data_IF_072895460808
#
_entry.id   IF_072895460808
#
_cell.length_a   1.000
_cell.length_b   1.000
_cell.length_c   1.000
_cell.angle_alpha   90.00
_cell.angle_beta   90.00
_cell.angle_gamma   90.00
#
_symmetry.space_group_name_H-M   'P 1'
#
loop_
_entity.id
_entity.type
_entity.pdbx_description
1 polymer ?
#
# COMPACT_ATOMS: atom_id res chain seq x y z
N UNK A 1 6.71 -20.76 -10.48
CA UNK A 1 7.34 -19.39 -9.97
C UNK A 1 7.94 -19.56 -8.69
N UNK A 2 9.10 -19.49 -8.00
CA UNK A 2 8.90 -19.43 -6.71
C UNK A 2 8.60 -18.09 -6.12
N UNK A 3 8.12 -18.49 -4.83
CA UNK A 3 7.57 -17.45 -4.10
C UNK A 3 8.35 -16.26 -3.79
N UNK A 4 9.32 -16.09 -3.62
CA UNK A 4 10.99 -15.02 -3.81
C UNK A 4 10.70 -14.40 -5.17
N UNK A 5 10.44 -14.80 -6.49
CA UNK A 5 10.06 -14.52 -7.76
C UNK A 5 9.26 -13.63 -7.45
N UNK A 6 8.09 -14.24 -7.67
CA UNK A 6 6.65 -13.54 -7.27
C UNK A 6 7.01 -12.55 -6.70
N UNK A 7 6.85 -12.35 -5.02
CA UNK A 7 7.27 -11.47 -4.44
C UNK A 7 8.19 -10.07 -4.95
N UNK A 8 9.64 -10.73 -5.07
CA UNK A 8 10.46 -9.97 -5.95
C UNK A 8 9.68 -8.69 -6.82
N UNK A 9 9.14 -9.58 -8.09
CA UNK A 9 8.61 -8.61 -9.26
C UNK A 9 7.33 -7.98 -8.60
N UNK A 10 6.30 -8.79 -7.38
CA UNK A 10 5.39 -7.88 -7.49
C UNK A 10 6.08 -6.66 -6.14
N UNK A 11 6.81 -6.44 -5.44
CA UNK A 11 7.28 -5.71 -4.82
C UNK A 11 7.63 -4.38 -5.73
N UNK A 12 8.74 -4.89 -6.75
CA UNK A 12 8.77 -3.90 -7.59
C UNK A 12 8.12 -3.40 -8.04
N UNK A 13 6.87 -3.70 -8.83
CA UNK A 13 6.35 -3.23 -9.16
C UNK A 13 5.12 -2.05 -8.34
N UNK A 14 4.47 -2.83 -7.08
CA UNK A 14 4.27 -1.55 -6.06
C UNK A 14 4.83 -0.25 -5.99
N UNK A 15 6.51 -0.51 -5.75
CA UNK A 15 7.62 0.86 -5.60
C UNK A 15 7.23 1.56 -7.06
N UNK A 16 7.14 0.92 -7.96
CA UNK A 16 6.79 1.86 -9.27
C UNK A 16 5.45 2.34 -9.31
N UNK A 17 4.76 2.25 -8.70
CA UNK A 17 3.16 2.37 -8.59
C UNK A 17 2.75 3.03 -7.83
N UNK A 18 3.79 3.20 -6.74
CA UNK A 18 4.02 4.44 -5.47
C UNK A 18 4.16 5.57 -6.45
N UNK A 19 5.42 5.03 -6.76
CA UNK A 19 5.76 6.67 -7.18
C UNK A 19 5.45 7.14 -8.04
N UNK A 20 4.90 6.47 -9.43
CA UNK A 20 3.71 6.93 -10.18
C UNK A 20 2.25 7.77 -10.01
N UNK A 21 1.92 7.47 -8.42
CA UNK A 21 0.62 7.62 -7.71
C UNK A 21 1.35 8.93 -7.50
N UNK A 22 2.70 8.87 -6.44
CA UNK A 22 3.33 10.03 -5.37
C UNK A 22 3.49 11.26 -6.34
N UNK A 23 3.86 10.97 -7.93
CA UNK A 23 4.13 11.71 -8.86
C UNK A 23 2.76 12.65 -9.57
N UNK A 24 1.76 11.68 -9.89
CA UNK A 24 0.40 12.07 -10.31
C UNK A 24 -0.12 12.81 -8.83
N UNK A 25 -0.05 12.76 -8.01
CA UNK A 25 -0.71 13.50 -6.61
C UNK A 25 0.34 14.83 -6.58
N UNK A 26 1.71 15.17 -7.09
CA UNK A 26 2.19 16.04 -6.57
C UNK A 26 1.91 17.54 -8.08
N UNK A 27 1.74 16.77 -9.02
CA UNK A 27 1.51 17.21 -10.19
C UNK A 27 -0.21 17.89 -9.63
N UNK A 28 -1.07 16.81 -9.25
CA UNK A 28 -2.61 17.61 -8.88
C UNK A 28 -2.34 18.68 -8.17
N UNK A 29 -1.86 18.65 -6.69
CA UNK A 29 -1.25 19.58 -5.59
C UNK A 29 -0.68 20.68 -6.04
N UNK A 30 -0.04 21.04 -7.05
CA UNK A 30 0.76 21.68 -8.18
C UNK A 30 -0.22 22.49 -9.04
N UNK A 31 -1.32 22.13 -9.86
CA UNK A 31 -2.15 22.61 -10.50
C UNK A 31 -3.21 23.11 -9.80
N UNK A 32 -3.83 22.23 -9.00
CA UNK A 32 -5.17 22.47 -8.00
C UNK A 32 -4.96 23.33 -6.64
N UNK A 33 -3.82 22.92 -5.81
CA UNK A 33 -3.51 23.21 -4.39
C UNK A 33 -4.26 21.95 -3.40
N UNK A 34 -3.26 22.39 -2.31
CA UNK A 34 -3.64 21.06 -1.11
C UNK A 34 -4.48 20.95 -0.83
N UNK A 35 -5.60 21.54 -1.13
CA UNK A 35 -6.96 22.00 -0.69
C UNK A 35 -8.30 21.31 -1.09
N UNK A 36 -7.72 21.51 -2.49
CA UNK A 36 -8.72 21.71 -3.64
C UNK A 36 -9.17 19.99 -3.92
N UNK A 37 -10.20 19.85 -4.65
CA UNK A 37 -10.12 18.22 -5.22
C UNK A 37 -9.95 18.11 -6.55
N UNK A 38 -9.29 16.85 -6.59
CA UNK A 38 -8.49 15.93 -7.59
C UNK A 38 -9.64 15.70 -8.64
N UNK A 39 -9.81 16.28 -9.75
CA UNK A 39 -10.40 16.31 -11.04
C UNK A 39 -9.78 15.67 -11.89
N UNK A 40 -10.67 15.41 -13.18
CA UNK A 40 -10.35 14.21 -14.18
C UNK A 40 -9.27 15.58 -14.68
N UNK A 41 -8.72 14.73 -15.31
CA UNK A 41 -8.30 13.23 -15.76
C UNK A 41 -7.06 12.81 -15.10
N UNK A 42 -6.86 13.88 -13.85
CA UNK A 42 -5.67 13.18 -12.92
C UNK A 42 -6.36 12.39 -12.21
N UNK A 43 -7.44 12.51 -11.48
CA UNK A 43 -8.45 11.60 -10.34
C UNK A 43 -8.44 10.58 -11.07
N UNK A 44 -8.48 10.24 -12.61
CA UNK A 44 -8.70 8.91 -13.52
C UNK A 44 -7.23 8.16 -13.23
N UNK A 45 -5.86 8.90 -13.73
CA UNK A 45 -4.84 8.03 -13.61
C UNK A 45 -5.00 7.54 -12.04
N UNK A 46 -4.96 8.34 -11.05
CA UNK A 46 -4.60 7.95 -9.49
C UNK A 46 -5.54 6.79 -9.12
N UNK A 47 -6.64 6.95 -9.45
CA UNK A 47 -7.95 5.82 -9.42
C UNK A 47 -7.78 4.19 -10.20
N UNK A 48 -6.76 4.25 -11.75
CA UNK A 48 -6.46 3.28 -11.98
C UNK A 48 -4.82 2.27 -11.61
N UNK A 49 -3.88 3.87 -11.21
CA UNK A 49 -2.81 3.10 -10.33
C UNK A 49 -3.39 2.41 -8.97
N UNK A 50 -4.45 3.39 -8.36
CA UNK A 50 -4.92 2.71 -7.02
C UNK A 50 -5.68 1.07 -7.06
N UNK A 51 -6.37 0.85 -8.67
CA UNK A 51 -7.23 -0.09 -8.60
C UNK A 51 -6.04 -1.28 -8.83
N UNK A 52 -5.28 -0.80 -9.59
CA UNK A 52 -3.88 -2.13 -9.84
C UNK A 52 -2.91 -2.41 -8.77
N UNK A 53 -2.88 -1.52 -8.28
CA UNK A 53 -2.34 -1.43 -6.36
C UNK A 53 -2.64 -2.40 -5.93
N UNK A 54 -4.08 -2.29 -5.75
CA UNK A 54 -4.49 -3.23 -4.38
C UNK A 54 -4.72 -4.45 -4.85
N UNK A 55 -4.63 -5.81 -5.72
CA UNK A 55 -4.46 -6.95 -5.72
C UNK A 55 -2.40 -6.95 -5.79
N UNK A 56 -2.37 -6.41 -6.36
CA UNK A 56 -0.86 -6.41 -6.12
C UNK A 56 0.18 -6.48 -4.56
N UNK A 57 -0.60 -5.65 -3.49
CA UNK A 57 -0.43 -5.57 -2.19
C UNK A 57 -0.61 -6.84 -1.76
N UNK A 58 -1.76 -7.88 -2.38
CA UNK A 58 -2.25 -9.22 -1.93
C UNK A 58 -1.14 -9.92 -1.89
N UNK A 59 -0.70 -9.81 -3.12
CA UNK A 59 0.41 -10.85 -3.80
C UNK A 59 2.13 -10.18 -3.13
N UNK A 60 2.13 -9.31 -2.13
CA UNK A 60 3.51 -8.92 -1.56
C UNK A 60 3.46 -9.33 -0.51
N UNK A 61 2.10 -9.46 0.24
CA UNK A 61 1.58 -9.62 1.93
C UNK A 61 1.82 -11.48 1.63
N UNK A 62 1.57 -11.89 0.29
CA UNK A 62 1.48 -13.53 0.60
C UNK A 62 2.86 -14.01 0.24
N UNK A 63 3.84 -13.32 -0.24
CA UNK A 63 5.23 -13.60 -0.45
C UNK A 63 5.75 -13.27 0.75
N UNK A 64 5.80 -12.68 1.78
CA UNK A 64 6.10 -12.07 2.74
C UNK A 64 5.45 -12.90 3.93
N UNK A 65 4.17 -13.60 3.83
CA UNK A 65 4.03 -14.71 4.81
C UNK A 65 4.79 -16.15 4.10
N UNK A 66 4.71 -16.33 2.80
CA UNK A 66 5.76 -17.57 2.45
C UNK A 66 7.06 -17.40 2.81
N UNK A 67 7.39 -16.33 2.92
CA UNK A 67 9.23 -16.14 3.50
C UNK A 67 9.24 -16.28 5.06
N UNK A 68 7.79 -16.46 5.93
CA UNK A 68 8.38 -16.58 7.73
C UNK A 68 8.45 -17.58 7.86
N UNK A 69 9.45 -17.50 8.95
CA UNK A 69 9.67 -18.59 9.62
C UNK A 69 8.20 -19.18 9.81
N UNK A 70 8.72 -20.83 10.70
CA UNK A 70 7.18 -21.38 11.24
C UNK A 70 6.59 -20.65 12.48
N UNK A 71 7.69 -20.38 13.45
CA UNK A 71 6.98 -19.20 14.72
C UNK A 71 6.35 -17.66 14.36
N UNK A 72 6.75 -17.61 12.87
CA UNK A 72 6.39 -16.20 12.56
C UNK A 72 5.52 -15.94 11.64
N UNK A 73 4.94 -17.30 11.06
CA UNK A 73 3.34 -17.57 10.23
C UNK A 73 2.70 -16.83 10.62
N UNK A 74 2.43 -16.52 11.72
CA UNK A 74 0.47 -16.37 12.06
C UNK A 74 0.89 -14.76 12.14
N UNK A 75 1.61 -13.94 12.14
CA UNK A 75 2.37 -12.53 12.06
C UNK A 75 1.30 -12.50 10.92
N UNK A 76 2.54 -13.48 9.04
CA UNK A 76 2.18 -13.26 7.91
C UNK A 76 0.80 -13.04 7.40
N UNK A 77 0.03 -14.57 8.32
CA UNK A 77 -1.52 -14.65 8.28
C UNK A 77 -2.26 -13.57 8.25
N UNK A 78 -2.69 -13.29 9.40
CA UNK A 78 -2.82 -12.18 10.36
C UNK A 78 -3.09 -10.38 9.34
N UNK A 79 -1.70 -10.59 8.97
CA UNK A 79 -1.65 -9.24 7.71
C UNK A 79 -1.93 -9.50 6.42
N UNK A 80 -1.79 -11.09 5.96
CA UNK A 80 -3.01 -11.28 4.84
C UNK A 80 -4.31 -11.33 5.23
N UNK A 81 -4.60 -11.58 6.13
CA UNK A 81 -5.94 -11.23 6.33
C UNK A 81 -6.31 -9.66 6.30
N UNK A 82 -5.70 -8.81 6.76
CA UNK A 82 -6.21 -7.54 6.71
C UNK A 82 -5.98 -6.76 5.02
N UNK A 83 -4.69 -7.22 4.45
CA UNK A 83 -4.56 -6.75 3.47
C UNK A 83 -5.67 -7.45 2.08
N UNK A 84 -6.30 -8.28 2.51
CA UNK A 84 -7.69 -8.92 1.46
C UNK A 84 -8.67 -7.51 2.02
N UNK A 85 -8.94 -7.94 3.27
CA UNK A 85 -10.25 -6.42 3.41
C UNK A 85 -9.79 -5.16 2.36
N UNK A 86 -8.13 -4.86 3.14
CA UNK A 86 -7.93 -3.69 1.89
C UNK A 86 -8.16 -3.82 0.60
N UNK A 87 -7.58 -4.33 0.05
CA UNK A 87 -7.86 -4.87 -1.47
C UNK A 87 -9.48 -5.00 -1.83
N UNK A 88 -10.29 -5.48 -1.40
CA UNK A 88 -11.54 -5.47 -1.39
C UNK A 88 -12.26 -4.04 -1.58
N UNK A 89 -12.13 -3.64 -0.53
CA UNK A 89 -12.78 -2.41 -0.21
C UNK A 89 -11.78 -1.30 -1.41
N UNK A 90 -10.90 -0.78 -1.60
CA UNK A 90 -10.19 -0.09 -2.48
C UNK A 90 -10.31 -0.60 -4.04
N UNK A 91 -10.25 -1.73 -4.08
CA UNK A 91 -10.95 -2.24 -5.88
C UNK A 91 -12.39 -2.30 -5.78
N UNK A 92 -13.17 -2.08 -4.94
CA UNK A 92 -14.67 -1.93 -5.24
C UNK A 92 -15.02 -0.36 -5.18
N UNK A 93 -14.54 0.58 -4.39
CA UNK A 93 -14.49 2.15 -4.51
C UNK A 93 -14.24 2.74 -6.01
N UNK A 94 -12.68 2.02 -6.00
CA UNK A 94 -12.47 2.98 -7.46
C UNK A 94 -12.97 2.04 -8.47
N UNK A 95 -13.35 0.60 -8.31
CA UNK A 95 -14.24 0.70 -9.88
C UNK A 95 -15.39 1.06 -9.78
N UNK A 96 -16.00 1.82 -9.17
CA UNK A 96 -17.47 2.55 -8.87
C UNK A 96 -17.23 3.66 -9.59
N UNK A 97 -15.98 4.18 -8.49
CA UNK A 97 -15.64 5.47 -9.20
C UNK A 97 -15.32 5.82 -10.66
N UNK A 98 -14.40 4.88 -11.04
CA UNK A 98 -14.25 4.41 -12.73
C UNK A 98 -14.87 4.23 -13.62
N UNK A 99 -15.84 4.00 -13.34
CA UNK A 99 -17.39 3.27 -13.85
C UNK A 99 -19.12 4.00 -13.44
N UNK A 100 -19.43 3.38 -12.36
CA UNK A 100 -21.28 4.11 -12.40
C UNK A 100 -21.37 5.45 -12.00
N UNK A 101 -20.55 6.15 -10.99
CA UNK A 101 -20.12 7.07 -10.44
C UNK A 101 -19.43 8.46 -11.96
N UNK A 102 -18.90 8.15 -12.79
CA UNK A 102 -18.37 8.66 -13.74
C UNK A 102 -19.28 8.95 -14.65
N UNK A 103 -19.70 7.98 -14.99
CA UNK A 103 -21.10 8.01 -16.09
C UNK A 103 -22.46 8.87 -15.44
N UNK A 104 -22.06 9.28 -14.42
CA UNK A 104 -22.98 10.46 -14.08
C UNK A 104 -22.58 11.85 -14.23
N UNK A 105 -21.50 11.77 -14.28
CA UNK A 105 -21.17 13.21 -14.51
C UNK A 105 -20.71 13.66 -12.92
N UNK A 106 -20.12 12.95 -12.17
CA UNK A 106 -19.87 13.38 -10.59
C UNK A 106 -18.48 12.51 -10.17
N UNK A 107 -17.80 13.13 -9.10
CA UNK A 107 -17.30 12.07 -8.50
C UNK A 107 -17.68 11.79 -6.93
N UNK A 108 -17.17 10.87 -6.42
CA UNK A 108 -17.40 10.30 -4.91
C UNK A 108 -16.34 10.42 -4.06
N UNK A 109 -15.09 11.08 -4.70
CA UNK A 109 -13.83 10.88 -3.99
C UNK A 109 -13.05 12.47 -3.80
N UNK A 110 -14.55 13.16 -2.78
CA UNK A 110 -14.71 14.23 -2.90
C UNK A 110 -14.62 13.96 -1.13
N UNK A 111 -14.49 14.93 -0.30
CA UNK A 111 -14.71 14.77 1.15
C UNK A 111 -15.43 16.07 1.78
N UNK A 112 -16.81 15.81 2.60
CA UNK A 112 -17.07 14.41 2.75
C UNK A 112 -18.19 13.24 2.32
N UNK A 113 -17.10 12.17 1.57
CA UNK A 113 -17.99 11.43 0.75
C UNK A 113 -18.39 9.72 1.71
N UNK A 114 -19.17 9.28 1.41
CA UNK A 114 -18.94 7.66 2.25
C UNK A 114 -18.43 6.96 1.09
N UNK A 115 -17.96 7.13 -0.36
CA UNK A 115 -16.96 6.56 -1.03
C UNK A 115 -15.64 6.53 -0.78
N UNK A 116 -15.62 8.19 -0.29
CA UNK A 116 -13.80 8.59 0.09
C UNK A 116 -13.42 8.14 1.43
N UNK A 117 -14.68 7.98 2.87
CA UNK A 117 -14.64 7.67 4.00
C UNK A 117 -13.91 6.00 3.71
N UNK A 118 -14.76 5.22 3.09
CA UNK A 118 -14.53 3.60 3.06
C UNK A 118 -12.89 3.49 2.16
N UNK A 119 -12.57 4.26 1.32
CA UNK A 119 -11.33 4.59 0.85
C UNK A 119 -10.21 4.60 2.17
N UNK A 120 -10.47 6.03 2.62
CA UNK A 120 -9.41 6.08 4.09
C UNK A 120 -9.42 5.15 5.05
N UNK A 121 -10.70 4.35 5.22
CA UNK A 121 -10.43 3.07 5.96
C UNK A 121 -9.47 2.21 5.41
N UNK A 122 -9.75 1.67 4.43
CA UNK A 122 -8.76 1.32 3.62
C UNK A 122 -7.89 1.19 3.80
N UNK A 123 -7.01 2.43 3.44
CA UNK A 123 -5.85 2.69 3.15
C UNK A 123 -4.87 3.01 5.08
N UNK A 124 -5.87 3.62 5.72
CA UNK A 124 -5.63 4.04 6.87
C UNK A 124 -5.45 3.16 7.98
N UNK A 125 -6.69 2.46 8.30
CA UNK A 125 -6.23 0.99 8.85
C UNK A 125 -6.49 -0.31 8.56
N UNK A 126 -6.80 -0.89 7.24
CA UNK A 126 -6.42 -2.00 6.73
C UNK A 126 -5.16 -2.21 6.08
N UNK A 127 -4.81 -1.24 5.41
CA UNK A 127 -3.51 -1.46 5.50
C UNK A 127 -2.57 -1.28 6.24
N UNK A 128 -2.46 -0.21 6.98
CA UNK A 128 -1.83 0.09 7.99
C UNK A 128 -1.56 -1.14 8.93
N UNK A 129 -2.57 -1.49 9.81
CA UNK A 129 -2.79 -3.10 10.60
C UNK A 129 -1.59 -4.18 9.71
N UNK A 130 -2.06 -4.39 8.09
CA UNK A 130 -1.20 -5.68 7.62
C UNK A 130 -0.19 -5.33 7.58
N UNK A 131 0.72 -3.66 7.02
CA UNK A 131 2.34 -3.46 7.50
C UNK A 131 2.91 -3.87 8.56
N UNK A 132 1.65 -3.47 9.86
CA UNK A 132 1.94 -3.67 11.28
C UNK A 132 2.42 -5.00 11.53
N UNK A 133 1.72 -5.67 10.98
CA UNK A 133 1.20 -7.19 11.56
C UNK A 133 2.56 -7.94 10.46
N UNK A 134 2.94 -7.59 9.32
CA UNK A 134 3.93 -8.35 8.37
C UNK A 134 5.24 -8.05 9.24
N UNK A 135 5.63 -6.89 9.69
CA UNK A 135 6.74 -6.24 10.47
C UNK A 135 8.00 -7.34 11.38
N UNK A 136 6.89 -8.20 12.11
CA UNK A 136 7.48 -9.10 12.56
C UNK A 136 8.35 -10.11 11.67
N UNK A 137 7.38 -10.51 10.93
CA UNK A 137 8.28 -11.73 10.09
C UNK A 137 9.27 -11.21 9.83
N UNK A 138 9.83 -10.10 9.81
CA UNK A 138 11.47 -9.95 9.76
C UNK A 138 12.59 -9.68 11.28
N UNK A 139 13.04 -11.05 11.53
CA UNK A 139 13.48 -11.23 12.62
C UNK A 139 14.90 -10.67 12.17
N UNK A 140 15.68 -10.83 10.74
CA UNK A 140 16.85 -10.68 11.61
C UNK A 140 17.42 -9.59 10.57
N UNK A 141 19.04 -9.48 10.61
CA UNK A 141 20.01 -7.95 10.93
C UNK A 141 19.75 -7.84 9.63
N UNK A 142 20.57 -6.48 9.26
CA UNK A 142 21.23 -5.86 7.81
C UNK A 142 19.69 -5.54 6.91
N UNK A 143 19.74 -6.84 5.61
CA UNK A 143 18.55 -5.56 5.13
C UNK A 143 16.99 -5.89 5.46
N UNK A 144 16.82 -7.26 6.55
CA UNK A 144 15.41 -7.52 7.22
C UNK A 144 15.38 -6.06 8.09
N UNK A 145 16.10 -5.70 9.20
CA UNK A 145 15.75 -4.86 9.69
C UNK A 145 15.49 -3.38 9.18
N UNK A 146 15.92 -3.10 7.99
CA UNK A 146 15.58 -2.09 7.23
C UNK A 146 14.34 -2.28 6.82
N UNK A 147 13.61 -3.52 6.23
CA UNK A 147 12.13 -3.50 5.84
C UNK A 147 11.39 -4.09 6.96
N UNK A 148 11.45 -4.03 7.99
CA UNK A 148 10.83 -4.18 9.37
C UNK A 148 10.77 -2.77 9.65
N UNK A 149 11.67 -1.88 9.87
CA UNK A 149 11.73 -0.16 10.23
C UNK A 149 10.60 0.27 8.84
N UNK A 150 10.94 0.23 8.27
CA UNK A 150 10.12 0.84 7.09
C UNK A 150 8.65 0.46 7.26
N UNK A 151 8.43 -0.53 7.29
CA UNK A 151 6.72 -1.41 7.13
C UNK A 151 6.14 -0.92 8.76
N UNK A 152 6.67 -0.73 10.00
CA UNK A 152 6.38 -0.56 11.21
C UNK A 152 6.12 1.19 11.01
N UNK A 153 7.18 1.67 10.35
CA UNK A 153 7.17 3.44 10.21
C UNK A 153 5.39 3.42 9.37
N UNK A 154 5.89 2.91 7.76
CA UNK A 154 4.50 3.15 7.12
C UNK A 154 3.33 2.62 7.63
N UNK A 155 3.05 1.80 8.54
CA UNK A 155 2.08 1.65 9.27
C UNK A 155 1.33 2.34 10.14
N UNK A 156 2.64 2.56 11.11
CA UNK A 156 2.26 3.64 12.03
C UNK A 156 1.43 5.08 11.70
N UNK A 157 2.09 5.31 10.60
CA UNK A 157 1.80 6.78 9.49
C UNK A 157 0.21 6.25 9.00
N UNK A 158 0.00 5.23 8.09
CA UNK A 158 -1.47 5.12 7.81
C UNK A 158 -2.55 4.40 9.22
N UNK A 159 -2.27 4.04 10.20
CA UNK A 159 -3.13 4.49 10.97
C UNK A 159 -3.47 5.43 11.87
N UNK A 160 -2.28 6.51 11.74
CA UNK A 160 -2.31 7.74 12.74
C UNK A 160 -2.86 8.49 11.73
N UNK A 161 -2.98 8.53 10.26
CA UNK A 161 -3.96 9.39 9.48
C UNK A 161 -5.36 9.23 9.64
N UNK A 162 -5.88 8.23 10.09
CA UNK A 162 -7.24 7.78 10.32
C UNK A 162 -7.90 9.02 11.48
N UNK A 163 -6.96 9.48 11.89
CA UNK A 163 -7.59 10.76 12.81
C UNK A 163 -8.02 11.58 11.98
N UNK A 164 -7.44 12.16 10.83
CA UNK A 164 -7.96 13.02 10.30
C UNK A 164 -9.69 13.21 9.87
N UNK A 165 -10.04 12.05 9.10
CA UNK A 165 -11.28 11.94 8.55
C UNK A 165 -12.11 11.88 9.95
N UNK A 166 -11.46 11.05 11.33
CA UNK A 166 -12.79 11.22 12.37
C UNK A 166 -12.91 12.80 12.94
N UNK A 167 -12.08 13.56 13.06
CA UNK A 167 -11.91 14.68 13.17
C UNK A 167 -12.23 15.82 12.49
N UNK A 168 -12.74 15.45 11.02
CA UNK A 168 -13.03 16.24 10.17
C UNK A 168 -11.80 17.39 9.68
N UNK A 169 -10.48 16.85 9.77
CA UNK A 169 -9.51 17.56 9.93
C UNK A 169 -8.47 16.92 9.01
N UNK A 170 -8.74 16.87 7.58
CA UNK A 170 -8.38 16.60 6.23
C UNK A 170 -6.45 16.59 6.50
N UNK A 171 -6.52 17.55 6.47
CA UNK A 171 -4.65 17.90 7.00
C UNK A 171 -4.15 17.14 7.50
N UNK A 172 -4.54 16.26 8.67
CA UNK A 172 -4.09 15.65 9.79
C UNK A 172 -4.22 13.61 8.73
N UNK A 173 -5.05 13.73 7.69
CA UNK A 173 -5.17 12.45 7.36
C UNK A 173 -3.66 12.48 6.35
N UNK A 174 -2.91 13.77 5.97
CA UNK A 174 -1.51 13.76 5.13
C UNK A 174 -0.77 13.07 5.74
N UNK A 175 -0.52 12.70 7.06
CA UNK A 175 0.06 11.73 7.83
C UNK A 175 -0.03 10.28 7.40
N UNK A 176 -1.21 9.98 6.99
CA UNK A 176 -1.39 8.65 6.32
C UNK A 176 -0.86 8.68 5.03
N UNK A 177 -1.52 9.84 4.15
CA UNK A 177 -0.87 9.61 2.20
C UNK A 177 1.20 10.08 3.17
N UNK A 178 1.65 9.96 3.46
CA UNK A 178 3.24 10.06 3.88
C UNK A 178 3.19 8.60 3.83
N UNK A 179 2.52 7.83 4.74
CA UNK A 179 2.53 6.95 5.27
C UNK A 179 2.88 5.44 3.69
N UNK A 180 1.56 5.67 3.25
CA UNK A 180 1.48 4.75 1.72
C UNK A 180 2.30 5.32 0.58
N UNK A 181 2.05 6.70 0.56
CA UNK A 181 2.95 7.18 -0.98
C UNK A 181 4.40 7.40 -0.92
N UNK A 182 4.73 7.67 -0.16
CA UNK A 182 6.14 7.84 0.29
C UNK A 182 7.16 6.31 0.68
N UNK A 183 6.91 6.44 1.97
CA UNK A 183 7.27 5.31 2.64
C UNK A 183 7.15 4.12 2.17
N UNK A 184 5.95 3.37 2.05
CA UNK A 184 5.27 2.22 1.23
C UNK A 184 6.15 1.98 -0.39
N UNK A 185 6.75 2.62 -1.13
CA UNK A 185 7.21 2.61 -1.89
C UNK A 185 8.67 2.30 -1.65
N UNK A 186 9.30 2.98 -0.78
CA UNK A 186 10.48 2.75 -0.57
C UNK A 186 10.77 1.06 0.24
N UNK A 187 9.27 0.79 0.79
CA UNK A 187 10.00 -0.17 1.93
C UNK A 187 9.52 -1.48 0.35
N UNK A 188 8.80 -1.22 -0.53
CA UNK A 188 8.78 -2.49 -1.29
C UNK A 188 9.89 -2.75 -2.28
N UNK A 189 10.50 -1.40 -3.01
CA UNK A 189 12.10 -1.73 -3.34
C UNK A 189 12.86 -2.37 -1.98
N UNK A 190 12.72 -2.21 -0.83
CA UNK A 190 13.84 -2.99 0.25
C UNK A 190 13.37 -4.60 0.06
N UNK A 191 11.63 -4.36 0.41
CA UNK A 191 11.52 -6.20 0.02
C UNK A 191 12.04 -6.86 -1.60
N UNK A 192 11.69 -5.99 -2.49
CA UNK A 192 11.76 -6.54 -3.65
C UNK A 192 13.47 -6.89 -3.71
N UNK A 193 14.41 -6.37 -3.35
CA UNK A 193 15.88 -6.32 -3.30
C UNK A 193 16.06 -7.68 -2.23
N UNK A 194 15.68 -7.97 -1.20
CA UNK A 194 15.37 -8.43 0.36
C UNK A 194 15.44 -10.34 -1.04
N UNK A 195 14.07 -10.40 -1.56
CA UNK A 195 13.35 -11.69 -2.08
C UNK A 195 14.48 -12.08 -2.98
N UNK A 196 15.16 -11.03 -3.79
CA UNK A 196 16.21 -11.27 -4.80
C UNK A 196 17.06 -11.93 -3.89
N UNK A 197 17.96 -11.39 -3.28
CA UNK A 197 19.35 -11.72 -2.61
C UNK A 197 18.99 -12.96 -2.27
N UNK A 198 17.68 -13.66 -1.62
CA UNK A 198 17.54 -14.46 -0.91
C UNK A 198 17.39 -15.91 -2.22
N UNK A 199 17.58 -15.51 -2.86
CA UNK A 199 17.21 -16.69 -4.29
C UNK A 199 18.68 -16.78 -4.41
N UNK A 200 19.85 -16.29 -4.34
CA UNK A 200 20.69 -16.19 -5.03
C UNK A 200 21.44 -17.10 -3.92
N UNK A 201 21.00 -16.97 -2.49
CA UNK A 201 21.74 -18.29 -1.49
C UNK A 201 21.11 -19.97 -1.67
N UNK A 202 19.69 -19.75 -2.07
CA UNK A 202 19.27 -20.87 -2.51
C UNK A 202 19.86 -21.61 -3.15
N UNK A 203 20.02 -21.02 -4.61
CA UNK A 203 20.44 -21.34 -6.31
C UNK A 203 22.12 -21.98 -5.82
N UNK A 204 22.42 -21.70 -4.61
CA UNK A 204 23.95 -21.85 -4.73
C UNK A 204 24.14 -23.49 -4.31
N UNK A 205 24.35 -24.84 -5.29
CA UNK A 205 24.97 -25.79 -5.09
C UNK A 205 26.07 -25.84 -3.66
N UNK A 206 25.94 -26.58 -2.50
CA UNK A 206 27.00 -26.76 -1.05
C UNK A 206 28.02 -27.59 -2.34
N UNK A 207 29.42 -26.57 -2.03
CA UNK A 207 30.47 -26.82 -2.73
C UNK A 207 31.32 -27.62 -1.79
#
# INVERSE_FOLDING_TARGET
MSANRLGSWSALAMSLLGVAYFVTLTIAVSVHGITAPIVDPILAVMEVLTLISAPLMVVVISAIHAYASADRKIYGLIALAFVSVFAAMTSAVHFVELTAVRQRGSSGMIWPSPAYAVELLAWNLFLGLALLFAAPVFAGSGPERGVRRGLLISGALCVAGIVGPAVGNMRLQLVGVFGYAVVLPVVCLLLARLFRSDRNHVSRPAA
#
